data_IF_789943537883
#
_entry.id   IF_789943537883
#
_cell.length_a   1.000
_cell.length_b   1.000
_cell.length_c   1.000
_cell.angle_alpha   90.00
_cell.angle_beta   90.00
_cell.angle_gamma   90.00
#
_symmetry.space_group_name_H-M   'P 1'
#
loop_
_entity.id
_entity.type
_entity.pdbx_description
1 polymer ?
#
# COMPACT_ATOMS: atom_id res chain seq x y z
N UNK A 1 -17.74 0.68 4.49
CA UNK A 1 -16.70 0.47 4.53
C UNK A 1 -15.65 2.04 4.13
N UNK A 2 -14.99 2.52 4.60
CA UNK A 2 -14.33 3.63 4.82
C UNK A 2 -13.01 3.33 4.39
N UNK A 3 -12.04 3.98 3.73
CA UNK A 3 -10.46 3.62 3.30
C UNK A 3 -9.61 3.94 4.62
N UNK A 4 -10.49 4.57 5.86
CA UNK A 4 -9.74 4.95 6.86
C UNK A 4 -9.76 3.91 7.81
N UNK A 5 -10.98 2.97 7.87
CA UNK A 5 -11.27 1.72 8.43
C UNK A 5 -10.36 0.72 7.70
N UNK A 6 -10.05 0.59 6.54
CA UNK A 6 -9.10 -0.56 5.79
C UNK A 6 -7.97 -0.26 6.31
N UNK A 7 -6.70 1.17 6.11
CA UNK A 7 -5.77 1.50 6.67
C UNK A 7 -5.50 1.30 7.78
N UNK A 8 -6.49 1.79 8.92
CA UNK A 8 -5.85 1.66 10.57
C UNK A 8 -6.29 -0.39 10.82
N UNK A 9 -7.30 -0.99 9.99
CA UNK A 9 -7.34 -2.37 10.28
C UNK A 9 -6.16 -3.01 9.65
N UNK A 10 -5.67 -2.64 8.68
CA UNK A 10 -4.13 -3.51 8.45
C UNK A 10 -3.21 -2.92 8.51
N UNK A 11 -3.37 -1.69 9.78
CA UNK A 11 -1.89 -1.27 10.53
C UNK A 11 -2.13 -2.21 11.69
N UNK A 12 -3.12 -2.02 11.98
CA UNK A 12 -3.71 -2.62 13.71
C UNK A 12 -3.44 -4.20 13.68
N UNK A 13 -4.53 -4.49 13.11
CA UNK A 13 -4.80 -6.46 12.77
C UNK A 13 -3.57 -7.66 12.50
N UNK A 14 -3.25 -6.64 10.90
CA UNK A 14 -3.01 -7.59 9.80
C UNK A 14 -0.77 -7.72 10.13
N UNK A 15 -0.49 -7.12 11.26
CA UNK A 15 1.54 -6.93 11.01
C UNK A 15 1.19 -6.53 9.90
N UNK A 16 0.88 -5.20 9.33
CA UNK A 16 1.24 -4.59 8.29
C UNK A 16 1.36 -3.52 8.64
N UNK A 17 2.63 -2.88 7.99
CA UNK A 17 3.52 -1.72 8.99
C UNK A 17 4.21 -0.90 7.52
N UNK A 18 3.72 0.34 7.24
CA UNK A 18 4.13 1.31 6.92
C UNK A 18 5.71 1.63 7.67
N UNK A 19 6.87 1.37 6.85
CA UNK A 19 8.13 1.33 7.30
C UNK A 19 8.44 2.58 7.88
N UNK A 20 8.83 2.33 9.83
CA UNK A 20 8.87 2.94 11.48
C UNK A 20 8.85 4.49 11.36
N UNK A 21 7.84 4.94 11.23
CA UNK A 21 8.11 6.79 11.09
C UNK A 21 7.14 7.21 10.26
N UNK A 22 6.70 6.40 9.28
CA UNK A 22 5.57 6.94 8.20
C UNK A 22 4.39 7.35 8.97
N UNK A 23 3.83 8.13 8.26
CA UNK A 23 2.31 8.78 9.03
C UNK A 23 1.62 8.55 7.86
N UNK A 24 0.46 7.96 7.47
CA UNK A 24 -0.56 8.87 6.61
C UNK A 24 -1.56 9.04 6.80
N UNK A 25 -2.04 10.47 6.35
CA UNK A 25 -3.17 11.00 6.68
C UNK A 25 -4.41 10.73 5.60
N UNK A 26 -5.65 10.67 6.01
CA UNK A 26 -6.64 10.36 5.22
C UNK A 26 -7.13 11.71 5.24
N UNK A 27 -7.44 12.55 4.05
CA UNK A 27 -8.47 13.50 3.97
C UNK A 27 -9.56 13.53 3.27
N UNK A 28 -10.38 14.06 3.49
CA UNK A 28 -11.76 13.75 2.52
C UNK A 28 -11.95 14.67 1.64
N UNK A 29 -12.37 14.52 0.23
CA UNK A 29 -12.10 15.35 -1.04
C UNK A 29 -13.58 16.01 -0.33
N UNK A 30 -13.00 17.42 -0.83
CA UNK A 30 -14.50 18.53 -1.33
C UNK A 30 -15.40 17.67 -2.16
N UNK A 31 -14.80 17.41 -3.42
CA UNK A 31 -15.45 16.71 -4.76
C UNK A 31 -15.26 15.32 -4.66
N UNK A 32 -16.69 14.43 -3.83
CA UNK A 32 -16.68 13.32 -3.62
C UNK A 32 -16.91 11.95 -4.77
N UNK A 33 -17.70 13.22 -6.13
CA UNK A 33 -18.50 13.00 -7.25
C UNK A 33 -17.20 12.31 -8.41
N UNK A 34 -15.90 13.12 -7.94
CA UNK A 34 -14.73 12.88 -8.97
C UNK A 34 -13.76 12.52 -8.71
N UNK A 35 -14.04 11.67 -7.21
CA UNK A 35 -12.77 10.94 -6.91
C UNK A 35 -12.83 9.45 -8.06
N UNK A 36 -11.56 8.65 -7.75
CA UNK A 36 -11.19 7.69 -8.47
C UNK A 36 -12.61 6.74 -8.33
N UNK A 37 -13.00 5.73 -9.58
CA UNK A 37 -13.85 4.82 -8.94
C UNK A 37 -13.31 3.79 -8.81
N UNK A 38 -13.64 3.09 -8.04
CA UNK A 38 -13.57 1.63 -7.84
C UNK A 38 -13.46 0.77 -9.43
N UNK A 39 -12.92 0.17 -9.69
CA UNK A 39 -12.59 -0.01 -11.52
C UNK A 39 -11.79 -2.08 -10.89
N UNK A 40 -11.51 -2.34 -12.44
CA UNK A 40 -11.05 -3.84 -12.22
C UNK A 40 -9.45 -3.78 -11.37
N UNK A 41 -9.29 -4.77 -10.43
CA UNK A 41 -7.98 -4.62 -9.85
C UNK A 41 -6.87 -4.59 -10.88
N UNK A 42 -6.07 -3.58 -11.02
CA UNK A 42 -4.86 -3.81 -12.28
C UNK A 42 -3.44 -3.94 -11.39
N UNK A 43 -2.74 -4.69 -11.22
CA UNK A 43 -1.31 -4.96 -10.16
C UNK A 43 -0.27 -3.74 -11.14
N UNK A 44 -0.47 -3.33 -12.07
CA UNK A 44 0.35 -1.82 -12.45
C UNK A 44 0.07 -0.88 -12.73
N UNK A 45 -1.37 -0.67 -11.83
CA UNK A 45 -1.29 0.91 -11.83
C UNK A 45 -1.09 1.16 -10.73
N UNK A 46 -0.90 2.77 -10.70
CA UNK A 46 -0.28 3.23 -8.81
C UNK A 46 -0.77 3.10 -7.77
N UNK A 47 -0.38 2.31 -6.94
CA UNK A 47 -0.53 1.88 -5.87
C UNK A 47 0.67 2.42 -4.48
N UNK A 48 0.08 2.19 -3.49
CA UNK A 48 0.13 2.23 -1.96
C UNK A 48 0.82 1.00 -2.04
N UNK A 49 2.15 0.80 -1.39
CA UNK A 49 2.37 -0.27 -0.39
C UNK A 49 3.27 -0.91 0.60
N UNK A 50 2.19 -1.33 1.46
CA UNK A 50 2.53 -1.95 2.40
C UNK A 50 3.17 -3.68 3.20
N UNK A 51 3.88 -3.43 4.29
CA UNK A 51 5.02 -4.93 4.44
C UNK A 51 3.77 -5.54 5.18
N UNK A 52 3.46 -6.90 5.26
CA UNK A 52 3.21 -7.87 6.01
C UNK A 52 4.16 -8.99 6.73
N UNK A 53 4.01 -9.16 7.68
CA UNK A 53 4.59 -10.44 8.10
C UNK A 53 3.76 -11.78 7.76
N UNK A 54 2.95 -11.81 7.30
CA UNK A 54 2.26 -13.19 6.60
C UNK A 54 1.13 -12.92 6.11
N UNK A 55 0.99 -12.89 4.31
CA UNK A 55 -0.15 -13.52 3.59
C UNK A 55 -1.12 -13.81 3.67
N UNK A 56 -1.27 -14.93 4.63
CA UNK A 56 -2.65 -15.75 5.16
C UNK A 56 -2.95 -14.80 5.71
N UNK A 57 -2.80 -14.79 6.47
CA UNK A 57 -3.28 -13.52 7.65
C UNK A 57 -4.17 -12.48 7.06
N UNK A 58 -3.63 -11.77 5.84
CA UNK A 58 -4.14 -10.35 5.11
C UNK A 58 -5.19 -10.83 4.49
N UNK A 59 -4.68 -12.22 4.06
CA UNK A 59 -5.90 -12.56 3.13
C UNK A 59 -7.07 -13.20 3.83
N UNK A 60 -7.09 -14.11 4.71
CA UNK A 60 -8.41 -14.21 5.28
C UNK A 60 -8.65 -13.22 5.69
N UNK A 61 -8.15 -12.28 6.28
CA UNK A 61 -9.26 -10.81 6.68
C UNK A 61 -9.97 -10.11 5.37
N UNK A 62 -9.30 -10.16 4.05
CA UNK A 62 -9.90 -9.87 3.38
C UNK A 62 -10.96 -10.67 2.79
N UNK A 63 -11.11 -11.88 3.36
CA UNK A 63 -11.78 -12.83 2.26
C UNK A 63 -13.40 -12.38 3.36
N UNK A 64 -12.50 -12.32 5.12
CA UNK A 64 -13.92 -11.60 6.22
C UNK A 64 -14.65 -10.70 5.82
N UNK A 65 -14.41 -9.95 5.36
CA UNK A 65 -14.55 -8.31 4.70
C UNK A 65 -15.08 -8.38 3.39
N UNK A 66 -15.41 -9.41 2.75
CA UNK A 66 -15.69 -9.47 1.60
C UNK A 66 -15.46 -8.72 0.41
N UNK A 67 -13.51 -8.41 0.52
CA UNK A 67 -13.13 -7.63 -0.39
C UNK A 67 -12.24 -8.55 -1.75
N UNK A 68 -12.38 -7.67 -2.86
CA UNK A 68 -12.08 -8.76 -4.02
C UNK A 68 -10.31 -8.36 -3.65
N UNK A 69 -9.81 -9.23 -4.36
CA UNK A 69 -8.46 -8.97 -4.36
C UNK A 69 -7.30 -10.13 -5.20
N UNK A 70 -6.06 -9.91 -5.59
CA UNK A 70 -5.72 -10.74 -6.93
C UNK A 70 -4.44 -10.49 -6.07
N UNK A 71 -3.88 -12.04 -5.65
CA UNK A 71 -2.99 -12.40 -5.82
C UNK A 71 -2.00 -12.69 -6.85
N UNK A 72 -0.04 -12.17 -6.66
CA UNK A 72 0.98 -13.07 -7.47
C UNK A 72 1.98 -13.00 -6.43
N UNK A 73 2.44 -13.75 -7.55
CA UNK A 73 4.07 -14.06 -7.07
C UNK A 73 5.06 -13.47 -8.17
N UNK A 74 5.99 -12.99 -7.64
CA UNK A 74 6.98 -12.45 -8.86
C UNK A 74 8.24 -12.91 -8.16
N UNK A 75 9.43 -12.88 -8.98
CA UNK A 75 11.20 -13.08 -8.67
C UNK A 75 11.30 -11.57 -8.56
N UNK A 76 11.70 -11.07 -7.96
CA UNK A 76 12.79 -9.38 -7.90
C UNK A 76 14.45 -9.92 -6.95
N UNK A 77 15.23 -10.10 -7.69
CA UNK A 77 16.60 -10.01 -7.15
C UNK A 77 17.08 -11.45 -7.01
N UNK A 78 16.37 -12.40 -7.47
CA UNK A 78 16.52 -13.78 -7.78
C UNK A 78 15.60 -14.09 -6.24
N UNK A 79 14.90 -13.82 -5.36
CA UNK A 79 13.71 -13.74 -4.31
C UNK A 79 12.61 -13.99 -4.86
N UNK A 80 11.37 -14.80 -4.65
CA UNK A 80 10.03 -14.82 -4.60
C UNK A 80 9.36 -14.17 -3.49
N UNK A 81 9.11 -12.85 -4.46
CA UNK A 81 8.06 -11.72 -3.35
C UNK A 81 6.57 -11.77 -3.49
N UNK A 82 5.73 -13.15 -2.63
CA UNK A 82 4.33 -12.81 -3.00
C UNK A 82 3.38 -11.16 -2.60
N UNK A 83 2.84 -10.78 -3.46
CA UNK A 83 2.18 -9.89 -3.44
C UNK A 83 0.49 -9.99 -3.32
N UNK A 84 -0.28 -9.09 -3.11
CA UNK A 84 -1.24 -8.89 -2.64
C UNK A 84 -1.81 -7.65 -3.28
N UNK A 85 -2.90 -7.71 -4.18
CA UNK A 85 -3.25 -6.40 -4.47
C UNK A 85 -5.02 -6.35 -4.66
N UNK A 86 -5.82 -4.93 -4.00
CA UNK A 86 -6.92 -4.74 -3.52
C UNK A 86 -7.47 -3.15 -4.24
N UNK A 87 -8.51 -2.75 -3.79
CA UNK A 87 -8.85 -1.40 -4.06
C UNK A 87 -9.45 -1.22 -2.51
N UNK A 88 -9.07 0.52 -2.36
CA UNK A 88 -10.05 0.38 -0.84
C UNK A 88 -11.17 0.95 -1.32
N UNK A 89 -11.96 1.84 -0.47
CA UNK A 89 -13.70 1.91 -0.76
C UNK A 89 -13.62 3.46 -1.24
N UNK A 90 -12.71 3.60 -1.66
CA UNK A 90 -12.30 5.33 -2.60
C UNK A 90 -11.84 4.61 -3.86
N UNK A 91 -11.44 3.84 -4.33
CA UNK A 91 -10.75 2.74 -5.23
C UNK A 91 -9.08 3.28 -5.77
N UNK A 92 -8.32 3.61 -4.60
CA UNK A 92 -7.06 3.60 -4.31
C UNK A 92 -6.81 2.60 -3.82
N UNK A 93 -5.52 1.72 -5.20
CA UNK A 93 -4.89 0.53 -5.50
C UNK A 93 -3.82 0.26 -4.23
N UNK A 94 -3.85 -0.61 -3.16
CA UNK A 94 -3.18 -1.31 -2.17
C UNK A 94 -2.56 -2.39 -2.69
N UNK A 95 -1.10 -2.40 -2.63
CA UNK A 95 -0.78 -3.45 -2.21
C UNK A 95 -0.09 -4.14 -0.84
N UNK A 96 -0.20 -5.18 -0.51
CA UNK A 96 0.62 -5.94 0.52
C UNK A 96 1.60 -6.90 -0.13
N UNK A 97 2.64 -6.85 0.28
CA UNK A 97 4.12 -7.83 0.04
C UNK A 97 4.92 -8.21 1.57
N UNK A 98 5.07 -9.62 1.19
CA UNK A 98 5.82 -9.94 2.10
C UNK A 98 7.32 -9.81 2.14
N UNK A 99 8.00 -8.51 1.82
CA UNK A 99 9.17 -8.10 1.26
C UNK A 99 10.13 -8.45 2.71
N UNK A 100 10.54 -9.98 2.99
CA UNK A 100 11.38 -10.32 3.50
C UNK A 100 13.00 -10.02 3.48
N UNK A 101 13.37 -9.45 3.60
CA UNK A 101 14.71 -8.66 3.65
C UNK A 101 15.23 -9.16 1.65
N UNK A 102 14.74 -7.93 0.81
CA UNK A 102 15.36 -7.69 -0.39
C UNK A 102 16.51 -6.42 0.17
N UNK A 103 17.64 -6.75 0.03
CA UNK A 103 18.44 -5.72 0.15
C UNK A 103 18.32 -4.80 -0.49
N UNK A 104 18.00 -3.93 0.44
CA UNK A 104 17.95 -2.29 0.19
C UNK A 104 19.34 -1.76 -0.12
N UNK A 105 19.69 -1.24 -1.00
CA UNK A 105 21.19 -0.90 -1.16
C UNK A 105 20.68 0.91 -0.96
N UNK A 106 21.31 1.68 -0.47
CA UNK A 106 20.29 3.21 -0.52
C UNK A 106 21.25 3.95 -1.74
N UNK A 107 20.26 3.85 -2.29
CA UNK A 107 21.13 4.82 -3.21
C UNK A 107 22.14 6.10 -2.62
N UNK A 108 23.15 6.17 -3.25
CA UNK A 108 23.82 7.49 -2.20
C UNK A 108 23.39 8.35 -2.80
N UNK A 109 24.02 9.13 -1.22
CA UNK A 109 23.27 10.45 -1.44
C UNK A 109 24.51 11.50 -1.94
N UNK A 110 23.95 11.71 -3.34
CA UNK A 110 24.28 12.80 -4.43
C UNK A 110 23.31 13.61 -4.71
N UNK A 111 23.09 14.61 -3.53
CA UNK A 111 22.30 16.05 -3.74
C UNK A 111 20.87 15.88 -2.96
N UNK A 112 20.89 15.63 -1.77
CA UNK A 112 20.12 16.94 -0.71
C UNK A 112 19.75 18.51 -1.32
N UNK A 113 19.74 18.48 -2.43
CA UNK A 113 18.77 20.14 -3.27
C UNK A 113 17.92 20.29 -1.98
N UNK A 114 18.11 20.73 -1.02
CA UNK A 114 17.21 21.30 -0.07
C UNK A 114 16.17 22.66 -0.80
N UNK A 115 15.23 22.28 -1.50
CA UNK A 115 14.01 22.87 -1.72
C UNK A 115 13.76 24.43 -0.96
N UNK A 116 14.51 25.18 -0.76
CA UNK A 116 14.03 26.38 0.32
C UNK A 116 12.82 27.29 -0.79
N UNK A 117 11.62 26.54 0.01
CA UNK A 117 10.71 27.56 -0.54
C UNK A 117 10.76 28.81 -0.45
N UNK A 118 11.19 29.56 -1.21
CA UNK A 118 11.41 31.45 -1.38
C UNK A 118 9.69 32.21 -1.47
N UNK A 119 9.21 32.14 -0.55
CA UNK A 119 8.05 33.04 -0.65
C UNK A 119 8.24 34.26 -0.97
N UNK A 120 7.79 35.45 -2.00
CA UNK A 120 7.63 36.23 -2.55
C UNK A 120 6.28 36.79 -2.91
#
# INVERSE_FOLDING_TARGET
MHSDQIISLMCTYSGCSAVYGIGVHLLQSEDPENMPKISKINPKDNHFSFQCESMATVGEKLEEMQIEYVQTRIEEDGMEVDQLFFQDPDGMMIEICNCNNLPVTPLAHDVMLSCSFNNK
#
